data_IF_840328071399
#
_entry.id   IF_840328071399
#
_cell.length_a   1.000
_cell.length_b   1.000
_cell.length_c   1.000
_cell.angle_alpha   90.00
_cell.angle_beta   90.00
_cell.angle_gamma   90.00
#
_symmetry.space_group_name_H-M   'P 1'
#
loop_
_entity.id
_entity.type
_entity.pdbx_description
1 polymer ?
#
# COMPACT_ATOMS: atom_id res chain seq x y z
N UNK A 1 19.42 -52.97 -24.67
CA UNK A 1 19.86 -51.29 -24.70
C UNK A 1 18.70 -50.35 -25.66
N UNK A 2 18.14 -49.46 -25.38
CA UNK A 2 18.26 -48.52 -24.51
C UNK A 2 17.23 -47.94 -23.67
N UNK A 3 16.95 -48.60 -22.37
CA UNK A 3 16.14 -47.97 -21.36
C UNK A 3 16.60 -46.54 -21.11
N UNK A 4 16.08 -45.34 -21.16
CA UNK A 4 16.70 -43.95 -20.93
C UNK A 4 16.40 -42.39 -21.15
N UNK A 5 14.83 -42.37 -21.59
CA UNK A 5 14.25 -41.19 -22.03
C UNK A 5 12.69 -41.13 -20.50
N UNK A 6 12.67 -42.18 -20.19
CA UNK A 6 11.16 -41.37 -19.54
C UNK A 6 11.78 -41.02 -17.99
N UNK A 7 12.57 -40.69 -17.54
CA UNK A 7 12.85 -40.40 -16.38
C UNK A 7 13.10 -39.06 -15.45
N UNK A 8 13.36 -38.08 -16.23
CA UNK A 8 13.97 -36.77 -16.60
C UNK A 8 12.86 -35.96 -16.34
N UNK A 9 11.09 -36.32 -16.33
CA UNK A 9 10.11 -35.36 -16.55
C UNK A 9 9.38 -35.37 -15.15
N UNK A 10 9.76 -35.85 -14.13
CA UNK A 10 9.08 -35.80 -13.00
C UNK A 10 9.73 -34.95 -11.30
N UNK A 11 10.66 -34.08 -12.11
CA UNK A 11 11.42 -33.47 -10.94
C UNK A 11 10.79 -32.24 -11.00
N UNK A 12 9.91 -31.58 -11.96
CA UNK A 12 9.47 -30.08 -11.32
C UNK A 12 7.96 -29.90 -10.96
N UNK A 13 7.67 -31.01 -10.25
CA UNK A 13 6.50 -30.73 -9.36
C UNK A 13 6.64 -30.10 -7.86
N UNK A 14 7.99 -30.48 -7.58
CA UNK A 14 7.99 -30.11 -6.35
C UNK A 14 8.45 -28.55 -5.58
N UNK A 15 7.81 -27.82 -6.46
CA UNK A 15 8.53 -26.36 -6.57
C UNK A 15 6.92 -25.16 -6.14
N UNK A 16 6.37 -25.94 -5.89
CA UNK A 16 4.80 -25.20 -5.86
C UNK A 16 3.79 -25.21 -4.47
N UNK A 17 4.57 -25.51 -3.58
CA UNK A 17 4.07 -25.57 -2.42
C UNK A 17 4.15 -24.64 -1.12
N UNK A 18 4.91 -23.74 -1.43
CA UNK A 18 5.70 -22.69 -0.47
C UNK A 18 5.44 -21.08 -0.95
N UNK A 19 4.21 -20.59 -1.48
CA UNK A 19 3.65 -20.06 -1.80
C UNK A 19 1.94 -19.78 -1.42
N UNK A 20 1.49 -20.31 -0.64
CA UNK A 20 0.09 -19.57 -0.36
C UNK A 20 0.14 -19.61 1.11
N UNK A 21 1.21 -17.85 1.38
CA UNK A 21 0.79 -16.85 2.16
C UNK A 21 0.34 -15.72 1.78
N UNK A 22 -1.16 -16.60 1.73
CA UNK A 22 -2.56 -15.76 1.38
C UNK A 22 -2.24 -14.33 2.24
N UNK A 23 -3.10 -13.44 1.13
CA UNK A 23 -2.96 -11.65 1.97
C UNK A 23 -2.55 -12.04 3.62
N UNK A 24 -1.76 -11.64 3.87
CA UNK A 24 -1.38 -11.20 5.04
C UNK A 24 -2.53 -10.07 5.78
N UNK A 25 -3.20 -11.14 6.91
CA UNK A 25 -4.55 -10.50 7.20
C UNK A 25 -4.67 -8.87 7.48
N UNK A 26 -4.60 -8.14 7.07
CA UNK A 26 -3.92 -6.60 7.23
C UNK A 26 -4.61 -6.54 9.44
N UNK A 27 -3.57 -6.11 9.41
CA UNK A 27 -3.53 -6.00 11.11
C UNK A 27 -4.79 -5.54 11.81
N UNK A 28 -5.37 -6.21 12.87
CA UNK A 28 -6.68 -6.26 12.86
C UNK A 28 -6.48 -4.69 13.58
N UNK A 29 -7.28 -3.47 13.20
CA UNK A 29 -6.78 -2.10 13.37
C UNK A 29 -6.63 -1.35 12.11
N UNK A 30 -6.58 -1.94 10.72
CA UNK A 30 -6.77 -1.52 9.57
C UNK A 30 -8.07 -0.55 9.67
N UNK A 31 -7.99 0.47 9.69
CA UNK A 31 -9.25 1.41 9.18
C UNK A 31 -8.75 2.28 8.25
N UNK A 32 -10.17 2.15 7.58
CA UNK A 32 -10.11 3.08 6.14
C UNK A 32 -9.61 4.29 6.46
N UNK A 33 -9.01 4.55 5.79
CA UNK A 33 -8.50 6.35 5.35
C UNK A 33 -9.40 7.18 5.30
N UNK A 34 -10.04 7.79 5.44
CA UNK A 34 -10.70 8.70 5.26
C UNK A 34 -10.44 10.44 5.09
N UNK A 35 -10.98 10.17 3.11
CA UNK A 35 -10.94 12.08 2.65
C UNK A 35 -11.99 12.60 2.64
N UNK A 36 -11.24 13.99 3.11
CA UNK A 36 -11.87 15.14 3.71
C UNK A 36 -11.35 16.40 3.18
N UNK A 37 -12.41 17.08 2.44
CA UNK A 37 -11.72 18.80 1.78
C UNK A 37 -11.84 19.78 3.17
N UNK A 38 -11.26 20.27 3.73
CA UNK A 38 -10.95 20.78 4.90
C UNK A 38 -10.83 22.53 4.36
N UNK A 39 -10.64 22.92 2.75
CA UNK A 39 -11.26 24.07 2.13
C UNK A 39 -11.32 24.08 1.11
N UNK A 40 -10.61 25.70 0.58
CA UNK A 40 -10.37 25.80 -0.68
C UNK A 40 -9.56 26.72 -1.19
N UNK A 41 -8.10 26.84 -1.97
CA UNK A 41 -7.40 27.53 -1.94
C UNK A 41 -8.43 29.21 -3.25
N UNK A 42 -7.60 29.88 -2.87
CA UNK A 42 -8.02 30.85 -3.57
C UNK A 42 -8.52 30.72 -5.84
N UNK A 43 -8.17 30.42 -5.80
CA UNK A 43 -8.33 29.55 -6.75
C UNK A 43 -8.88 28.65 -7.12
N UNK A 44 -9.71 27.95 -6.00
CA UNK A 44 -11.08 27.55 -5.86
C UNK A 44 -10.64 25.81 -5.89
N UNK A 45 -9.33 25.29 -5.87
CA UNK A 45 -9.30 24.11 -6.00
C UNK A 45 -8.84 23.49 -4.27
N UNK A 46 -9.36 22.22 -4.38
CA UNK A 46 -9.91 21.76 -2.79
C UNK A 46 -8.40 21.69 -2.08
N UNK A 47 -8.44 21.88 -0.70
CA UNK A 47 -7.34 21.33 0.07
C UNK A 47 -7.97 20.11 0.84
N UNK A 48 -6.93 18.99 0.62
CA UNK A 48 -7.46 17.65 0.67
C UNK A 48 -6.89 17.23 2.23
N UNK A 49 -7.91 16.30 2.63
CA UNK A 49 -6.29 15.99 4.33
C UNK A 49 -7.03 14.31 4.51
N UNK A 50 -6.24 13.36 4.57
CA UNK A 50 -6.79 12.04 5.38
C UNK A 50 -6.48 11.85 6.47
N UNK A 51 -7.57 11.36 7.12
CA UNK A 51 -7.74 10.76 8.28
C UNK A 51 -7.71 9.39 8.48
N UNK A 52 -7.06 8.99 9.44
CA UNK A 52 -6.78 7.61 9.89
C UNK A 52 -7.26 7.50 11.12
N UNK A 53 -8.43 7.14 11.00
CA UNK A 53 -9.34 7.28 12.31
C UNK A 53 -8.38 6.76 13.73
N UNK A 54 -8.08 7.54 14.72
CA UNK A 54 -7.56 6.49 15.59
C UNK A 54 -8.05 6.46 17.40
N UNK A 55 -7.26 6.38 18.13
CA UNK A 55 -7.21 6.81 19.52
C UNK A 55 -6.59 8.41 19.75
N UNK A 56 -6.31 9.49 20.84
CA UNK A 56 -5.90 10.16 21.17
C UNK A 56 -4.10 10.01 21.78
N UNK A 57 -3.28 10.52 21.55
CA UNK A 57 -2.96 11.92 21.03
C UNK A 57 -2.90 11.67 18.99
N UNK A 58 -3.90 12.84 18.90
CA UNK A 58 -3.75 12.91 17.43
C UNK A 58 -2.31 13.60 16.46
N UNK A 59 -1.90 12.87 15.70
CA UNK A 59 -1.23 13.47 14.76
C UNK A 59 -1.05 13.94 13.61
N UNK A 60 -0.84 15.23 13.33
CA UNK A 60 -0.88 15.87 11.97
C UNK A 60 0.59 15.89 10.94
N UNK A 61 -0.14 15.85 10.09
CA UNK A 61 1.23 15.75 9.16
C UNK A 61 0.87 16.53 8.23
N UNK A 62 1.58 17.40 7.56
CA UNK A 62 1.72 18.68 6.22
C UNK A 62 2.72 18.72 5.29
N UNK A 63 2.15 18.39 4.54
CA UNK A 63 2.83 19.13 3.14
C UNK A 63 2.31 19.77 1.74
N UNK A 64 3.24 20.46 0.97
CA UNK A 64 3.08 21.07 -0.06
C UNK A 64 2.64 22.67 0.71
N UNK A 65 2.89 23.27 2.01
CA UNK A 65 2.73 24.53 2.04
C UNK A 65 3.59 25.80 1.37
N UNK A 66 4.96 25.50 0.57
CA UNK A 66 5.26 26.11 -0.47
C UNK A 66 4.89 25.41 -2.23
N UNK A 67 4.77 26.35 -3.02
CA UNK A 67 4.25 25.70 -4.18
C UNK A 67 5.45 25.00 -4.95
N UNK A 68 6.67 25.51 -4.13
CA UNK A 68 7.99 25.03 -4.71
C UNK A 68 8.28 23.98 -4.20
N UNK A 69 7.94 23.10 -3.62
CA UNK A 69 8.45 22.18 -2.36
C UNK A 69 7.58 20.72 -2.64
N UNK A 70 7.74 20.11 -4.16
CA UNK A 70 7.11 19.16 -4.00
C UNK A 70 7.03 17.58 -3.44
N UNK A 71 8.57 17.33 -2.91
CA UNK A 71 8.73 16.30 -1.97
C UNK A 71 8.04 16.20 -1.09
N UNK A 72 7.51 17.07 -0.67
CA UNK A 72 6.68 17.07 0.93
C UNK A 72 5.18 17.14 0.27
N UNK A 73 5.05 17.53 -1.13
CA UNK A 73 3.25 16.54 -1.02
C UNK A 73 3.44 15.40 -1.71
N UNK A 74 4.24 14.95 -2.09
CA UNK A 74 4.78 13.36 -2.34
C UNK A 74 4.87 12.57 -1.14
N UNK A 75 4.85 12.96 -0.19
CA UNK A 75 5.23 12.13 1.11
C UNK A 75 4.06 11.96 2.14
N UNK A 76 3.24 12.78 1.59
CA UNK A 76 1.56 13.16 2.45
C UNK A 76 0.80 12.02 1.77
#
# INVERSE_FOLDING_TARGET
MTAGVKARILSLAAVWIVGCAGPQAAPAGARALESVTIGRSVRGAPIEARVLPGGEPGILIIGGVHGDEPIGTALV
#
